data_IF_037457877323
#
_entry.id   IF_037457877323
#
_cell.length_a   1.000
_cell.length_b   1.000
_cell.length_c   1.000
_cell.angle_alpha   90.00
_cell.angle_beta   90.00
_cell.angle_gamma   90.00
#
_symmetry.space_group_name_H-M   'P 1'
#
loop_
_entity.id
_entity.type
_entity.pdbx_description
1 polymer ?
#
# COMPACT_ATOMS: atom_id res chain seq x y z
N UNK A 1 -31.63 10.70 -16.29
CA UNK A 1 -30.79 8.81 -15.95
C UNK A 1 -29.92 8.93 -15.46
N UNK A 2 -29.91 8.41 -14.58
CA UNK A 2 -29.40 7.49 -13.58
C UNK A 2 -28.45 6.80 -14.30
N UNK A 3 -26.76 7.17 -14.47
CA UNK A 3 -26.68 5.63 -15.48
C UNK A 3 -25.55 4.72 -14.22
N UNK A 4 -26.00 5.08 -12.95
CA UNK A 4 -25.83 4.18 -12.19
C UNK A 4 -26.16 4.11 -10.40
N UNK A 5 -27.61 3.64 -10.67
CA UNK A 5 -28.00 3.37 -9.47
C UNK A 5 -27.31 2.39 -7.97
N UNK A 6 -26.49 1.39 -8.46
CA UNK A 6 -25.55 0.87 -7.67
C UNK A 6 -24.12 1.00 -7.51
N UNK A 7 -23.74 2.04 -6.96
CA UNK A 7 -21.89 1.59 -6.89
C UNK A 7 -21.77 1.02 -5.49
N UNK A 8 -20.63 -0.17 -6.38
CA UNK A 8 -19.60 -0.55 -4.82
C UNK A 8 -18.77 -0.06 -4.44
N UNK A 9 -18.27 0.26 -3.61
CA UNK A 9 -17.16 0.81 -2.97
C UNK A 9 -16.26 -0.84 -2.19
N UNK A 10 -15.21 -0.77 -2.90
CA UNK A 10 -14.26 -2.09 -2.86
C UNK A 10 -13.07 -2.27 -2.65
N UNK A 11 -12.21 -2.82 -1.28
CA UNK A 11 -10.82 -2.31 -0.62
C UNK A 11 -10.35 -3.55 -0.94
N UNK A 12 -9.25 -3.21 -1.96
CA UNK A 12 -8.07 -4.42 -1.66
C UNK A 12 -6.81 -3.56 -1.38
N UNK A 13 -5.53 -4.45 -0.58
CA UNK A 13 -4.31 -4.24 -0.40
C UNK A 13 -3.25 -5.24 -0.44
N UNK A 14 -2.34 -5.18 -0.93
CA UNK A 14 -1.08 -6.42 -0.87
C UNK A 14 -0.68 -6.16 0.18
N UNK A 15 -0.28 -5.33 1.14
CA UNK A 15 0.42 -5.46 2.12
C UNK A 15 0.28 -4.51 3.56
N UNK A 16 -0.60 -4.12 3.22
CA UNK A 16 -1.13 -3.69 4.87
C UNK A 16 -2.32 -2.41 4.03
N UNK A 17 -2.23 -1.33 5.37
CA UNK A 17 -3.09 -0.15 5.14
C UNK A 17 -2.45 0.95 4.97
N UNK A 18 -2.58 1.56 3.41
CA UNK A 18 -1.99 2.61 3.63
C UNK A 18 -2.81 4.01 4.15
N UNK A 19 -2.31 4.95 4.46
CA UNK A 19 -2.60 6.29 5.26
C UNK A 19 -3.78 6.52 3.93
N UNK A 20 -5.10 7.29 4.36
CA UNK A 20 -5.48 7.94 3.42
C UNK A 20 -6.65 7.30 2.80
N UNK A 21 -6.34 6.14 3.04
CA UNK A 21 -7.36 4.82 2.26
C UNK A 21 -9.10 5.05 2.82
N UNK A 22 -9.50 5.12 4.19
CA UNK A 22 -10.69 5.63 5.07
C UNK A 22 -11.45 7.04 4.46
N UNK A 23 -10.14 8.05 4.60
CA UNK A 23 -10.57 9.19 3.53
C UNK A 23 -11.71 8.97 2.32
N UNK A 24 -10.78 8.15 1.39
CA UNK A 24 -10.86 8.07 0.05
C UNK A 24 -12.05 7.56 -0.05
N UNK A 25 -12.09 6.18 0.94
CA UNK A 25 -13.79 5.55 0.78
C UNK A 25 -14.53 5.99 1.02
N UNK A 26 -14.49 6.77 1.88
CA UNK A 26 -15.52 8.29 2.33
C UNK A 26 -15.66 9.20 1.79
N UNK A 27 -14.68 9.85 0.68
CA UNK A 27 -15.06 10.61 -0.51
C UNK A 27 -16.38 9.94 -1.36
N UNK A 28 -15.45 8.51 -1.50
CA UNK A 28 -16.25 7.74 -2.86
C UNK A 28 -17.47 7.82 -2.16
N UNK A 29 -18.43 7.48 -1.55
CA UNK A 29 -19.53 7.17 -1.01
C UNK A 29 -20.15 8.58 -0.30
N UNK A 30 -19.72 9.44 -0.22
CA UNK A 30 -20.45 10.76 0.34
C UNK A 30 -20.59 11.58 -1.36
N UNK A 31 -19.74 11.40 -2.09
CA UNK A 31 -19.70 11.80 -3.36
C UNK A 31 -20.55 10.90 -4.45
N UNK A 32 -20.89 9.44 -3.94
CA UNK A 32 -22.11 8.47 -4.45
C UNK A 32 -23.12 9.33 -4.11
N UNK A 33 -23.61 9.15 -2.83
CA UNK A 33 -24.84 9.62 -2.10
C UNK A 33 -25.42 10.60 -3.26
N UNK A 34 -24.27 11.41 -2.74
CA UNK A 34 -24.66 13.40 -3.38
C UNK A 34 -25.30 13.63 -4.67
N UNK A 35 -25.25 12.05 -5.59
CA UNK A 35 -25.22 11.86 -6.83
C UNK A 35 -26.88 11.01 -6.92
N UNK A 36 -27.55 10.88 -6.19
CA UNK A 36 -28.67 9.78 -5.97
C UNK A 36 -28.35 8.35 -6.07
N UNK A 37 -26.96 7.77 -5.99
CA UNK A 37 -26.34 6.11 -5.97
C UNK A 37 -26.36 5.68 -4.60
N UNK A 38 -26.96 4.70 -4.77
CA UNK A 38 -27.02 3.61 -3.29
C UNK A 38 -25.30 3.10 -3.72
N UNK A 39 -24.75 3.27 -2.26
CA UNK A 39 -23.43 2.80 -1.72
C UNK A 39 -23.08 1.49 -1.32
N UNK A 40 -22.53 0.46 -2.02
CA UNK A 40 -22.43 -0.26 -1.31
C UNK A 40 -21.11 -0.93 -0.91
N UNK A 41 -20.96 -0.95 0.68
CA UNK A 41 -19.47 -1.62 0.89
C UNK A 41 -19.30 -3.04 0.91
N UNK A 42 -17.84 -3.72 0.51
CA UNK A 42 -17.73 -4.77 0.48
C UNK A 42 -16.47 -4.72 2.07
N UNK A 43 -17.22 -5.91 2.65
CA UNK A 43 -16.16 -6.06 3.96
C UNK A 43 -15.34 -7.12 3.54
N UNK A 44 -13.91 -6.97 4.10
CA UNK A 44 -13.16 -8.09 3.77
C UNK A 44 -12.22 -8.64 2.36
N UNK A 45 -12.67 -7.77 1.38
CA UNK A 45 -11.87 -8.03 -0.48
C UNK A 45 -12.66 -8.37 -1.12
N UNK A 46 -12.13 -9.41 -1.74
CA UNK A 46 -12.36 -9.87 -2.94
C UNK A 46 -13.14 -11.37 -2.22
N UNK A 47 -12.97 -12.13 -1.04
CA UNK A 47 -13.17 -13.54 -0.45
C UNK A 47 -14.94 -12.42 0.42
N UNK A 48 -14.30 -11.00 0.96
CA UNK A 48 -16.08 -10.61 1.03
C UNK A 48 -16.94 -10.62 0.30
N UNK A 49 -16.75 -10.01 -1.30
CA UNK A 49 -17.56 -10.31 -2.10
C UNK A 49 -17.89 -11.77 -2.78
N UNK A 50 -17.10 -12.36 -2.66
CA UNK A 50 -17.20 -13.96 -3.08
C UNK A 50 -18.34 -14.54 -1.91
N UNK A 51 -18.04 -14.22 -0.59
CA UNK A 51 -19.02 -14.57 0.82
C UNK A 51 -20.53 -13.84 0.85
N UNK A 52 -20.25 -12.85 -0.41
CA UNK A 52 -21.23 -11.66 -0.04
C UNK A 52 -21.62 -11.15 1.57
N UNK A 53 -20.37 -10.50 1.74
CA UNK A 53 -20.25 -9.45 2.84
C UNK A 53 -20.28 -8.12 2.72
N UNK A 54 -21.52 -7.82 2.03
CA UNK A 54 -21.99 -6.67 1.07
C UNK A 54 -22.98 -5.66 2.17
N UNK A 55 -22.68 -4.61 2.58
CA UNK A 55 -23.92 -3.72 3.39
C UNK A 55 -23.72 -2.18 2.23
N UNK A 56 -25.12 -1.93 2.93
CA UNK A 56 -25.49 -0.55 2.39
C UNK A 56 -24.92 0.19 3.25
N UNK A 57 -24.22 1.79 2.65
CA UNK A 57 -23.42 2.37 3.21
C UNK A 57 -24.27 3.81 3.06
N UNK A 58 -24.56 4.38 4.38
CA UNK A 58 -25.05 5.95 4.88
C UNK A 58 -24.13 6.82 4.57
N UNK A 59 -24.21 7.68 4.67
CA UNK A 59 -23.33 9.31 4.70
C UNK A 59 -23.04 9.33 6.74
N UNK A 60 -23.79 8.41 7.49
CA UNK A 60 -23.47 8.60 8.89
C UNK A 60 -22.76 7.05 9.22
N UNK A 61 -22.58 6.46 8.54
CA UNK A 61 -21.53 5.25 8.81
C UNK A 61 -19.96 5.58 7.89
N UNK A 62 -20.14 6.52 7.29
CA UNK A 62 -18.51 6.75 6.63
C UNK A 62 -18.19 8.36 7.60
N UNK A 63 -18.56 8.88 8.67
CA UNK A 63 -18.40 10.32 9.21
C UNK A 63 -17.05 10.57 10.10
N UNK A 64 -17.10 9.04 10.67
CA UNK A 64 -15.34 8.96 11.11
C UNK A 64 -14.45 8.91 10.65
N UNK A 65 -14.61 8.21 9.28
CA UNK A 65 -13.30 7.67 9.03
C UNK A 65 -12.22 8.62 8.02
N UNK A 66 -12.77 10.02 8.07
CA UNK A 66 -11.44 10.52 7.70
C UNK A 66 -10.23 10.74 8.57
N UNK A 67 -10.64 10.57 10.36
CA UNK A 67 -9.93 10.91 11.08
C UNK A 67 -9.21 9.38 11.33
N UNK A 68 -9.42 8.01 10.45
CA UNK A 68 -9.08 7.48 11.12
C UNK A 68 -8.25 6.28 9.94
N UNK A 69 -7.13 6.16 10.82
CA UNK A 69 -6.08 5.09 9.78
C UNK A 69 -6.51 4.08 9.90
N UNK A 70 -6.32 3.17 9.44
CA UNK A 70 -6.32 1.79 8.42
C UNK A 70 -7.67 1.71 7.47
N UNK A 71 -8.72 0.50 7.65
CA UNK A 71 -9.57 0.36 7.14
C UNK A 71 -10.50 -0.66 7.67
N UNK A 72 -11.98 0.64 7.73
CA UNK A 72 -13.16 0.11 7.90
C UNK A 72 -13.56 -1.00 7.18
N UNK A 73 -13.65 -1.28 6.04
CA UNK A 73 -14.32 -1.93 5.59
C UNK A 73 -13.20 -3.23 5.64
N UNK A 74 -12.11 -3.29 6.25
CA UNK A 74 -10.96 -4.56 5.95
C UNK A 74 -10.27 -4.74 4.71
N UNK A 75 -9.55 -5.46 4.68
CA UNK A 75 -8.46 -5.43 3.60
C UNK A 75 -7.88 -7.35 3.76
N UNK A 76 -7.90 -7.57 2.28
CA UNK A 76 -7.55 -9.34 2.46
C UNK A 76 -6.15 -8.66 1.68
N UNK A 77 -5.04 -9.69 1.27
CA UNK A 77 -3.97 -9.60 0.41
C UNK A 77 -4.20 -10.85 -0.97
N UNK A 78 -5.67 -11.27 -0.93
CA UNK A 78 -5.29 -12.56 -2.14
C UNK A 78 -5.83 -11.49 -3.70
N UNK A 79 -5.50 -12.11 -4.60
CA UNK A 79 -5.72 -12.28 -5.77
C UNK A 79 -6.88 -13.19 -6.37
N UNK A 80 -8.11 -13.37 -6.58
CA UNK A 80 -8.87 -14.18 -6.59
C UNK A 80 -8.58 -15.14 -7.62
N UNK A 81 -8.73 -16.85 -7.02
CA UNK A 81 -8.23 -17.91 -8.33
C UNK A 81 -9.71 -18.10 -9.01
N UNK A 82 -9.65 -18.48 -9.99
CA UNK A 82 -10.48 -19.05 -11.06
C UNK A 82 -11.63 -19.70 -10.60
N UNK A 83 -11.59 -20.27 -9.72
CA UNK A 83 -12.72 -21.31 -8.65
C UNK A 83 -13.65 -20.13 -8.27
N UNK A 84 -13.28 -19.08 -7.92
CA UNK A 84 -13.74 -17.56 -7.08
C UNK A 84 -14.71 -17.24 -7.88
N UNK A 85 -14.27 -17.37 -8.85
CA UNK A 85 -15.08 -15.83 -10.37
C UNK A 85 -16.63 -16.01 -10.46
N UNK A 86 -16.69 -17.88 -9.66
CA UNK A 86 -18.08 -18.01 -10.54
C UNK A 86 -18.71 -17.45 -8.98
N UNK A 87 -18.09 -16.96 -7.88
CA UNK A 87 -18.92 -16.56 -6.73
C UNK A 87 -19.17 -15.16 -6.98
N UNK A 88 -17.88 -14.28 -7.00
CA UNK A 88 -17.97 -13.05 -7.36
C UNK A 88 -19.19 -12.46 -8.57
N UNK A 89 -18.77 -13.24 -9.97
CA UNK A 89 -19.91 -13.18 -10.67
C UNK A 89 -21.39 -13.18 -9.96
N UNK A 90 -21.83 -14.35 -9.07
CA UNK A 90 -23.08 -14.04 -8.88
C UNK A 90 -23.57 -13.37 -7.33
N UNK A 91 -22.31 -12.56 -6.93
CA UNK A 91 -22.45 -11.47 -5.55
C UNK A 91 -22.74 -10.58 -6.80
N UNK A 92 -21.55 -9.85 -8.08
CA UNK A 92 -21.87 -8.88 -8.30
C UNK A 92 -23.83 -8.70 -8.62
N UNK A 93 -24.01 -10.08 -9.52
CA UNK A 93 -25.88 -9.71 -10.06
C UNK A 93 -26.36 -10.36 -8.94
N UNK A 94 -25.96 -10.88 -7.49
CA UNK A 94 -27.44 -10.91 -6.61
C UNK A 94 -27.58 -9.44 -5.79
N UNK A 95 -26.29 -8.40 -5.58
CA UNK A 95 -26.44 -6.88 -5.50
C UNK A 95 -26.21 -6.36 -6.24
N UNK A 96 -27.11 -6.42 -7.62
CA UNK A 96 -27.15 -5.53 -8.55
C UNK A 96 -26.05 -4.34 -9.04
N UNK A 97 -24.67 -4.72 -8.54
CA UNK A 97 -23.68 -3.68 -9.05
C UNK A 97 -23.48 -3.06 -10.21
N UNK A 98 -23.66 -1.95 -10.08
CA UNK A 98 -23.49 -1.08 -11.82
C UNK A 98 -22.31 -1.17 -11.84
N UNK A 99 -21.43 -1.06 -11.12
CA UNK A 99 -19.67 -0.32 -10.99
C UNK A 99 -18.95 -0.69 -9.28
N UNK A 100 -17.52 -0.66 -10.32
CA UNK A 100 -17.06 -1.23 -9.00
C UNK A 100 -16.09 0.30 -8.79
N UNK A 101 -15.88 0.53 -7.54
CA UNK A 101 -14.77 1.41 -6.96
C UNK A 101 -14.09 0.36 -6.20
N UNK A 102 -12.18 0.43 -6.84
CA UNK A 102 -11.38 -0.39 -6.09
C UNK A 102 -10.27 0.84 -5.57
N UNK A 103 -10.15 0.43 -4.14
CA UNK A 103 -8.89 1.47 -3.47
C UNK A 103 -7.60 0.65 -3.11
N UNK A 104 -6.64 0.36 -3.63
CA UNK A 104 -5.74 -0.97 -3.46
C UNK A 104 -4.48 -0.50 -4.18
N UNK A 105 -3.11 -1.19 -4.07
CA UNK A 105 -2.33 -1.52 -4.25
C UNK A 105 -2.46 -2.37 -5.34
N UNK A 106 -0.91 -2.95 -5.69
CA UNK A 106 -0.39 -4.07 -6.92
C UNK A 106 -1.50 -5.01 -7.10
N UNK A 107 -2.05 -5.66 -5.95
CA UNK A 107 -3.06 -6.90 -6.37
C UNK A 107 -4.11 -6.64 -6.55
N UNK A 108 -4.54 -5.08 -6.13
CA UNK A 108 -6.02 -4.88 -6.34
C UNK A 108 -6.20 -4.82 -7.79
N UNK A 109 -4.77 -4.37 -8.65
CA UNK A 109 -4.84 -4.06 -9.75
C UNK A 109 -4.87 -5.25 -10.32
N UNK A 110 -4.03 -6.75 -10.12
CA UNK A 110 -3.91 -7.64 -10.67
C UNK A 110 -5.05 -8.52 -10.92
N UNK A 111 -5.88 -8.60 -9.86
CA UNK A 111 -7.29 -8.86 -9.32
C UNK A 111 -8.45 -8.22 -10.28
N UNK A 112 -8.23 -6.68 -10.31
CA UNK A 112 -9.29 -5.96 -11.47
C UNK A 112 -8.81 -6.43 -12.39
N UNK A 113 -7.47 -6.80 -13.05
CA UNK A 113 -6.70 -7.08 -14.78
C UNK A 113 -7.39 -8.75 -15.31
N UNK A 114 -6.88 -9.29 -13.97
CA UNK A 114 -7.56 -10.78 -13.98
C UNK A 114 -8.49 -11.29 -14.38
N UNK A 115 -10.30 -10.24 -13.32
CA UNK A 115 -11.14 -10.13 -14.02
C UNK A 115 -11.77 -9.33 -15.25
N UNK A 116 -11.04 -8.60 -15.72
CA UNK A 116 -11.51 -8.16 -16.97
C UNK A 116 -10.83 -9.23 -18.10
N UNK A 117 -10.02 -9.89 -18.09
CA UNK A 117 -9.73 -10.62 -19.03
C UNK A 117 -10.64 -11.93 -19.00
N UNK A 118 -11.15 -12.58 -17.49
CA UNK A 118 -12.65 -12.94 -17.75
C UNK A 118 -13.88 -12.59 -17.93
N UNK A 119 -14.11 -11.52 -18.56
CA UNK A 119 -15.31 -10.39 -18.71
C UNK A 119 -15.92 -11.23 -19.60
N UNK A 120 -15.58 -11.83 -20.87
CA UNK A 120 -16.48 -12.58 -21.70
C UNK A 120 -16.90 -14.07 -21.12
N UNK A 121 -16.09 -14.50 -20.36
CA UNK A 121 -16.33 -16.28 -19.70
C UNK A 121 -17.73 -15.99 -18.65
N UNK A 122 -17.13 -14.29 -17.87
CA UNK A 122 -18.05 -14.34 -16.72
C UNK A 122 -19.01 -12.80 -17.07
N UNK A 123 -19.84 -12.60 -17.95
CA UNK A 123 -20.52 -11.68 -18.00
C UNK A 123 -21.05 -10.32 -17.09
N UNK A 124 -21.00 -11.02 -15.47
CA UNK A 124 -21.04 -10.45 -14.49
C UNK A 124 -19.80 -9.25 -14.51
N UNK A 125 -18.78 -9.58 -15.05
CA UNK A 125 -17.55 -8.82 -14.79
C UNK A 125 -17.18 -7.68 -15.75
N UNK A 126 -18.52 -7.47 -16.89
CA UNK A 126 -18.78 -6.18 -18.12
C UNK A 126 -18.99 -4.67 -17.22
N UNK A 127 -18.80 -5.15 -15.81
CA UNK A 127 -19.04 -3.73 -15.19
C UNK A 127 -18.29 -2.64 -15.20
N UNK A 128 -18.29 -1.68 -15.07
CA UNK A 128 -16.86 -0.25 -15.11
C UNK A 128 -16.49 -0.79 -13.47
N UNK A 129 -14.89 -0.94 -14.09
CA UNK A 129 -14.24 -0.59 -12.40
C UNK A 129 -13.38 0.83 -12.62
N UNK A 130 -13.52 1.54 -11.25
CA UNK A 130 -12.67 2.42 -11.00
C UNK A 130 -11.57 1.96 -10.12
N UNK A 131 -10.28 2.07 -10.35
CA UNK A 131 -9.17 1.78 -9.30
C UNK A 131 -8.15 2.93 -8.58
N UNK A 132 -8.51 3.44 -7.76
CA UNK A 132 -7.94 4.21 -7.03
C UNK A 132 -6.53 4.06 -6.16
N UNK A 133 -5.42 4.24 -6.94
CA UNK A 133 -3.79 4.01 -5.99
C UNK A 133 -3.80 4.21 -4.69
N UNK A 134 -3.65 2.88 -3.87
CA UNK A 134 -3.45 3.14 -2.93
C UNK A 134 -2.48 2.25 -2.38
N UNK A 135 -1.19 2.63 -2.20
CA UNK A 135 0.15 2.04 -1.62
C UNK A 135 1.17 3.32 -0.96
N UNK A 136 1.87 2.45 -0.17
CA UNK A 136 3.04 3.55 0.43
C UNK A 136 4.09 2.90 -0.25
N UNK A 137 4.83 1.75 -1.16
CA UNK A 137 5.50 1.55 -1.97
C UNK A 137 5.65 2.22 -3.54
N UNK A 138 4.54 3.06 -3.50
CA UNK A 138 4.23 4.02 -5.15
C UNK A 138 4.67 3.32 -6.25
N UNK A 139 4.58 1.83 -6.17
CA UNK A 139 4.82 0.95 -7.50
C UNK A 139 3.91 0.40 -8.42
N UNK A 140 2.73 1.52 -8.78
CA UNK A 140 1.70 1.58 -9.21
C UNK A 140 1.81 1.89 -10.92
N UNK A 141 1.90 1.10 -11.69
CA UNK A 141 1.94 1.74 -13.22
C UNK A 141 0.74 2.92 -13.50
N UNK A 142 1.09 3.74 -13.98
CA UNK A 142 -0.20 4.63 -14.62
C UNK A 142 -0.38 5.62 -13.12
N UNK A 143 0.41 5.36 -12.04
CA UNK A 143 0.11 6.29 -11.30
C UNK A 143 1.17 7.58 -10.65
N UNK A 144 1.16 8.77 -10.57
CA UNK A 144 2.15 9.42 -10.52
C UNK A 144 2.65 9.36 -8.78
N UNK A 145 1.34 9.44 -7.88
CA UNK A 145 1.37 9.49 -6.47
C UNK A 145 0.30 8.61 -6.19
N UNK A 146 0.47 7.32 -5.29
CA UNK A 146 -0.63 6.60 -4.35
C UNK A 146 -0.92 7.06 -3.01
N UNK A 147 -2.11 7.07 -2.72
CA UNK A 147 -2.57 7.19 -1.70
C UNK A 147 -1.73 6.82 -0.57
N UNK A 148 -1.10 7.73 0.47
CA UNK A 148 -0.62 7.28 1.29
C UNK A 148 0.99 7.28 1.37
N UNK A 149 1.68 7.04 0.01
CA UNK A 149 3.11 7.19 -0.03
C UNK A 149 3.71 8.42 0.04
N UNK A 150 3.19 9.53 0.17
CA UNK A 150 3.54 10.56 1.23
C UNK A 150 3.65 11.06 2.62
N UNK A 151 2.21 10.48 2.96
CA UNK A 151 2.30 10.04 4.60
C UNK A 151 3.54 9.54 5.26
N UNK A 152 3.97 8.02 4.25
CA UNK A 152 4.93 7.60 4.72
C UNK A 152 5.97 7.82 4.82
N UNK A 153 6.13 8.32 3.63
CA UNK A 153 7.67 9.39 3.16
C UNK A 153 7.65 10.27 4.51
N UNK A 154 6.71 11.34 4.79
CA UNK A 154 6.60 12.73 6.00
C UNK A 154 6.81 11.86 7.13
N UNK A 155 6.53 10.37 7.36
CA UNK A 155 7.17 9.69 8.77
C UNK A 155 8.30 9.24 8.92
N UNK A 156 8.45 8.79 7.92
CA UNK A 156 10.12 7.70 7.46
C UNK A 156 10.67 9.45 7.65
N UNK A 157 10.92 10.35 6.87
CA UNK A 157 11.76 11.32 7.42
C UNK A 157 11.70 11.96 8.81
N UNK A 158 10.88 12.51 9.01
CA UNK A 158 10.75 12.52 10.63
C UNK A 158 11.34 11.73 11.57
N UNK A 159 11.17 10.14 11.28
CA UNK A 159 11.56 9.12 12.24
C UNK A 159 13.41 9.38 11.86
N UNK A 160 13.30 9.33 10.70
CA UNK A 160 15.35 9.55 10.47
C UNK A 160 15.70 10.85 11.31
N UNK A 161 15.26 11.82 11.18
CA UNK A 161 15.95 13.02 11.77
C UNK A 161 16.28 13.04 13.25
N UNK A 162 15.23 12.28 14.00
CA UNK A 162 15.49 12.01 15.56
C UNK A 162 16.58 10.80 15.40
N UNK A 163 16.75 10.21 14.73
CA UNK A 163 17.93 8.70 14.66
C UNK A 163 19.31 9.73 14.09
N UNK A 164 19.27 10.63 13.75
CA UNK A 164 20.30 11.85 12.81
C UNK A 164 20.97 12.19 14.05
N UNK A 165 19.56 12.92 14.78
CA UNK A 165 20.39 13.45 16.18
C UNK A 165 20.91 12.58 17.09
N UNK A 166 20.50 11.25 17.23
CA UNK A 166 21.23 9.91 18.07
C UNK A 166 22.50 9.90 18.12
N UNK A 167 22.54 9.69 16.24
CA UNK A 167 23.71 9.36 15.72
C UNK A 167 24.70 10.04 16.04
N UNK A 168 24.36 11.60 15.99
CA UNK A 168 25.26 13.04 16.05
C UNK A 168 26.02 12.80 18.08
N UNK A 169 25.02 12.59 18.58
CA UNK A 169 25.34 12.86 19.86
C UNK A 169 26.65 11.48 20.54
N UNK A 170 26.16 10.24 20.12
CA UNK A 170 26.65 9.18 20.33
C UNK A 170 27.95 8.51 19.20
N UNK A 171 28.26 9.63 18.22
CA UNK A 171 28.90 9.01 17.16
C UNK A 171 28.83 7.99 16.71
N UNK A 172 28.07 7.54 16.08
CA UNK A 172 27.78 6.13 15.52
C UNK A 172 26.96 6.01 13.97
N UNK A 173 27.30 4.94 13.65
CA UNK A 173 26.65 5.02 12.27
C UNK A 173 25.08 4.26 12.55
N UNK A 174 24.18 4.60 11.94
CA UNK A 174 22.90 3.47 11.77
C UNK A 174 22.69 3.35 10.35
N UNK A 175 21.90 1.89 10.58
CA UNK A 175 21.49 1.49 9.51
C UNK A 175 20.10 1.37 9.45
N UNK A 176 19.13 2.02 8.89
CA UNK A 176 17.48 2.06 8.80
C UNK A 176 17.01 1.25 7.93
N UNK A 177 16.47 0.53 8.18
CA UNK A 177 15.38 -0.65 6.89
C UNK A 177 14.14 0.49 6.58
N UNK A 178 13.87 0.50 5.15
CA UNK A 178 12.73 1.33 4.81
C UNK A 178 12.15 0.31 3.83
N UNK A 179 10.46 0.45 4.00
CA UNK A 179 9.74 -0.70 3.57
C UNK A 179 9.74 -0.37 2.28
N UNK A 180 9.64 -1.10 1.28
CA UNK A 180 9.57 -0.96 -0.01
C UNK A 180 9.45 -2.10 -1.04
N UNK A 181 10.30 -3.26 -0.30
CA UNK A 181 10.10 -4.44 -1.08
C UNK A 181 11.15 -4.69 -2.08
N UNK A 182 10.19 -4.58 -3.27
CA UNK A 182 11.21 -4.64 -4.42
C UNK A 182 11.15 -3.20 -5.25
N UNK A 183 10.57 -1.76 -4.15
CA UNK A 183 9.98 -0.89 -4.99
C UNK A 183 11.53 -0.06 -4.04
N UNK A 184 12.07 1.15 -4.60
CA UNK A 184 13.26 1.67 -3.56
C UNK A 184 12.72 2.97 -3.39
N UNK A 185 11.15 3.81 -3.88
CA UNK A 185 11.05 4.70 -4.10
C UNK A 185 10.99 5.19 -2.45
N UNK A 186 10.43 4.70 -1.78
CA UNK A 186 10.54 5.36 -0.42
C UNK A 186 11.86 5.50 0.54
N UNK A 187 12.23 4.53 0.07
CA UNK A 187 13.80 4.27 0.40
C UNK A 187 14.82 6.20 -0.12
N UNK A 188 14.54 6.24 -0.98
CA UNK A 188 15.64 6.94 -2.44
C UNK A 188 15.09 8.46 -1.83
N UNK A 189 13.81 8.31 -1.92
CA UNK A 189 13.07 9.69 -1.26
C UNK A 189 13.16 10.11 0.15
N UNK A 190 12.90 9.30 1.09
CA UNK A 190 13.35 9.35 2.25
C UNK A 190 15.11 9.66 2.77
N UNK A 191 16.01 9.70 1.92
CA UNK A 191 17.30 9.59 1.83
C UNK A 191 17.81 10.85 1.60
N UNK A 192 16.89 11.49 0.19
CA UNK A 192 17.32 12.45 -0.41
C UNK A 192 16.34 13.36 1.40
N UNK A 193 15.46 13.32 1.65
CA UNK A 193 15.02 14.13 2.28
C UNK A 193 15.51 14.48 3.50
N UNK A 194 16.45 12.98 4.48
CA UNK A 194 16.90 13.21 5.70
C UNK A 194 18.37 13.38 5.19
N UNK A 195 18.72 13.43 4.12
CA UNK A 195 20.16 13.59 3.58
C UNK A 195 20.91 12.42 4.03
N UNK A 196 20.49 11.29 4.39
CA UNK A 196 21.32 9.97 4.16
C UNK A 196 22.86 9.68 3.53
N UNK A 197 23.76 9.29 4.17
CA UNK A 197 25.23 9.13 3.59
C UNK A 197 25.44 7.83 2.29
N UNK A 198 24.87 7.21 2.30
CA UNK A 198 24.75 5.92 1.46
C UNK A 198 23.23 5.63 1.81
N UNK A 199 22.62 5.11 0.09
CA UNK A 199 21.33 3.99 0.15
C UNK A 199 21.85 2.83 -0.40
N UNK A 200 20.90 1.61 -0.36
CA UNK A 200 21.39 0.34 -0.95
C UNK A 200 19.92 0.44 -1.45
N UNK A 201 19.50 0.35 -2.40
CA UNK A 201 17.91 -0.23 -3.36
C UNK A 201 18.16 -1.24 -3.24
N UNK A 202 16.99 -2.17 -3.83
CA UNK A 202 16.85 -3.35 -4.51
C UNK A 202 17.10 -3.37 -5.91
N UNK A 203 16.84 -2.43 -6.21
CA UNK A 203 17.43 -2.37 -7.71
C UNK A 203 18.53 -2.35 -7.96
N UNK A 204 19.01 -1.90 -7.20
CA UNK A 204 20.93 -1.54 -7.24
C UNK A 204 21.46 -2.68 -7.36
N UNK A 205 21.08 -4.04 -7.11
CA UNK A 205 22.15 -4.98 -7.07
C UNK A 205 23.37 -4.89 -5.75
N UNK A 206 23.22 -3.85 -4.62
CA UNK A 206 24.15 -3.90 -3.88
C UNK A 206 25.38 -5.38 -3.76
N UNK A 207 26.14 -5.23 -4.18
CA UNK A 207 27.43 -6.28 -4.30
C UNK A 207 27.66 -6.16 -2.46
N UNK A 208 28.67 -7.18 -2.43
CA UNK A 208 29.47 -7.20 -1.37
C UNK A 208 30.51 -6.17 -1.30
N UNK A 209 31.42 -6.46 -2.43
CA UNK A 209 33.02 -5.27 -2.70
C UNK A 209 32.28 -3.96 -2.57
N UNK A 210 31.61 -3.13 -2.86
CA UNK A 210 30.44 -1.92 -2.47
C UNK A 210 30.29 -1.41 -1.18
N UNK A 211 29.58 -2.61 -0.71
CA UNK A 211 29.57 -2.59 0.91
C UNK A 211 30.75 -1.95 1.20
N UNK A 212 31.48 -3.32 1.03
CA UNK A 212 33.53 -3.04 1.83
C UNK A 212 33.97 -1.72 1.67
N UNK A 213 33.53 -1.30 0.64
CA UNK A 213 34.39 -0.33 -0.38
C UNK A 213 33.71 0.64 0.82
N UNK A 214 32.45 0.83 0.92
CA UNK A 214 32.13 2.44 1.78
C UNK A 214 31.80 2.07 2.98
N UNK A 215 32.21 0.89 3.76
CA UNK A 215 32.71 1.00 5.39
C UNK A 215 33.79 1.62 5.20
N UNK A 216 34.85 1.02 4.08
CA UNK A 216 36.16 1.69 4.49
C UNK A 216 36.30 2.85 5.03
N UNK A 217 35.49 3.67 3.66
CA UNK A 217 35.30 5.00 3.49
C UNK A 217 34.91 5.69 5.03
N UNK A 218 33.62 4.89 5.35
CA UNK A 218 32.91 5.30 6.74
C UNK A 218 34.04 5.60 7.57
N UNK A 219 34.82 4.40 7.54
CA UNK A 219 36.05 4.33 8.99
C UNK A 219 36.80 5.43 8.76
N UNK A 220 37.31 5.56 7.59
CA UNK A 220 38.47 6.62 7.39
C UNK A 220 37.45 7.99 7.63
N UNK A 221 36.31 8.35 7.21
CA UNK A 221 35.83 9.83 7.53
C UNK A 221 35.61 10.33 9.02
N UNK A 222 35.27 9.01 9.98
CA UNK A 222 35.09 9.11 11.44
C UNK A 222 36.06 9.28 12.06
N UNK A 223 37.67 8.76 11.57
CA UNK A 223 38.43 9.34 11.72
C UNK A 223 39.27 10.70 11.85
N UNK A 224 38.65 11.19 10.66
CA UNK A 224 38.54 12.50 10.28
C UNK A 224 37.58 13.64 10.39
N UNK A 225 36.73 13.21 11.94
CA UNK A 225 36.26 13.81 12.88
C UNK A 225 34.56 14.18 12.43
N UNK A 226 34.44 13.34 11.85
CA UNK A 226 32.30 13.18 11.13
C UNK A 226 32.22 12.09 12.21
N UNK A 227 31.15 12.86 12.94
CA UNK A 227 29.79 12.61 13.85
C UNK A 227 28.56 11.22 13.71
N UNK A 228 28.65 11.35 12.25
CA UNK A 228 27.02 10.33 12.21
C UNK A 228 27.62 9.76 10.45
N UNK A 229 26.56 8.94 10.59
CA UNK A 229 26.57 8.11 9.09
C UNK A 229 24.84 7.57 9.43
N UNK A 230 24.40 8.16 8.83
CA UNK A 230 23.09 7.31 8.22
C UNK A 230 23.15 6.52 6.77
N UNK A 231 22.72 5.29 7.19
CA UNK A 231 22.85 4.11 5.71
C UNK A 231 21.50 4.10 5.78
N UNK A 232 20.56 3.80 4.43
CA UNK A 232 19.15 3.63 4.65
C UNK A 232 19.14 2.32 3.12
N UNK A 233 18.66 1.06 3.76
CA UNK A 233 18.35 -0.13 3.03
C UNK A 233 16.93 -0.55 2.70
N UNK A 234 16.92 -1.31 1.40
CA UNK A 234 14.92 -0.98 1.30
C UNK A 234 15.11 -2.79 1.68
N UNK A 235 13.76 -2.82 2.45
CA UNK A 235 13.55 -4.10 3.20
C UNK A 235 12.85 -4.97 1.85
N UNK A 236 13.75 -5.92 2.16
CA UNK A 236 13.68 -7.36 1.63
C UNK A 236 12.41 -8.44 1.97
N UNK A 237 11.14 -8.03 1.72
CA UNK A 237 10.19 -8.69 2.03
C UNK A 237 10.16 -10.04 2.99
N UNK A 238 8.75 -10.01 3.64
CA UNK A 238 8.34 -10.68 5.16
C UNK A 238 9.03 -11.88 4.70
N UNK A 239 9.53 -12.84 3.95
CA UNK A 239 10.00 -14.28 4.42
C UNK A 239 11.20 -14.34 5.35
N UNK A 240 11.58 -12.98 5.32
CA UNK A 240 12.66 -13.08 5.95
C UNK A 240 12.60 -12.32 6.98
N UNK A 241 11.92 -11.49 7.67
CA UNK A 241 10.87 -10.81 9.19
C UNK A 241 10.84 -12.38 9.92
N UNK A 242 10.58 -13.66 9.25
CA UNK A 242 9.80 -14.47 9.79
C UNK A 242 11.00 -15.50 10.51
N UNK A 243 12.59 -15.60 9.47
CA UNK A 243 13.19 -16.16 10.15
C UNK A 243 13.62 -15.29 11.09
N UNK A 244 14.37 -14.19 11.07
CA UNK A 244 14.98 -13.43 12.57
C UNK A 244 14.30 -13.16 13.42
N UNK A 245 12.63 -13.80 13.62
CA UNK A 245 12.15 -13.52 14.63
C UNK A 245 11.77 -15.22 15.33
N UNK A 246 12.40 -16.20 14.47
CA UNK A 246 12.88 -17.05 15.13
C UNK A 246 13.95 -17.54 16.13
N UNK A 247 15.41 -17.31 15.34
CA UNK A 247 16.41 -16.99 15.67
C UNK A 247 16.41 -16.22 16.85
N UNK A 248 15.74 -15.31 17.45
CA UNK A 248 15.52 -14.91 18.99
C UNK A 248 14.57 -15.34 19.89
N UNK A 249 14.02 -16.93 19.82
CA UNK A 249 13.51 -17.28 20.71
C UNK A 249 14.29 -18.99 20.88
N UNK A 250 15.15 -18.96 20.52
CA UNK A 250 16.33 -19.97 21.21
C UNK A 250 17.23 -19.39 22.29
#
# INVERSE_FOLDING_TARGET
STLFPYTTLFRSTNRGLAPGMNTAARAAVRLGIARGWTMLGIRGSWRGLADNDVRELTWGDVEGWAFQGGAELGTRREVPEIEQYYSLGRAIERNELDALIVIGGLNAYLAVHAMMNERDRYPAFQIPVVLIPASIDNNLPGSELSIGADTALNNATWALDRIKESAAATKRCFIAEIMGRRCGYLTLMSSLSSGAEYIYLNEDAANLQKIAEDSRRMVGSFKDGRRLFLILVNAVGRSEERRVGKECRS
#
